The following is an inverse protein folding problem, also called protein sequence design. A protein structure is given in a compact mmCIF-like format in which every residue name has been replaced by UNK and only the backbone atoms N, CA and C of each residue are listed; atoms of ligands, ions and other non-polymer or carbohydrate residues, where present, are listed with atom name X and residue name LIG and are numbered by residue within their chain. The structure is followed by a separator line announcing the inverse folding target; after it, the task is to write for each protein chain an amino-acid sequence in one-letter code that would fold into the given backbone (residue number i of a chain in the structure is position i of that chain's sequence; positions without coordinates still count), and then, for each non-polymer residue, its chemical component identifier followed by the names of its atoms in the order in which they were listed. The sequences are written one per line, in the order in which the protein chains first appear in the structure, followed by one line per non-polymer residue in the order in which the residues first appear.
data_IF_750761200546
#
_entry.id   IF_750761200546
#
_cell.length_a   1.000
_cell.length_b   1.000
_cell.length_c   1.000
_cell.angle_alpha   90.00
_cell.angle_beta   90.00
_cell.angle_gamma   90.00
#
_symmetry.space_group_name_H-M   'P 1'
#
loop_
_entity.id
_entity.type
_entity.pdbx_description
1 polymer ?
#
# COMPACT_ATOMS: atom_id res chain seq x y z
N UNK A 1 -91.94 -11.06 -4.37
CA UNK A 1 -90.97 -10.68 -3.77
C UNK A 1 -90.69 -11.18 -2.78
N UNK A 2 -89.12 -11.65 -2.93
CA UNK A 2 -88.32 -11.94 -2.18
C UNK A 2 -87.07 -12.06 -2.53
N UNK A 3 -86.19 -11.36 -1.96
CA UNK A 3 -85.35 -11.49 -0.57
C UNK A 3 -83.84 -11.80 -1.64
N UNK A 4 -82.80 -11.11 -0.85
CA UNK A 4 -81.50 -11.42 -0.47
C UNK A 4 -80.49 -12.05 -1.35
N UNK A 5 -78.74 -11.32 -1.31
CA UNK A 5 -77.75 -11.79 -0.81
C UNK A 5 -77.03 -11.70 -2.08
N UNK A 6 -75.45 -11.40 -1.74
CA UNK A 6 -73.83 -11.65 -2.38
C UNK A 6 -73.33 -11.77 -3.35
N UNK A 7 -72.30 -10.63 -3.62
CA UNK A 7 -71.00 -11.57 -4.51
C UNK A 7 -70.51 -11.30 -5.32
N UNK A 8 -69.87 -10.43 -6.15
CA UNK A 8 -68.91 -11.32 -6.50
C UNK A 8 -67.76 -9.47 -6.99
N UNK A 9 -66.66 -9.51 -6.63
CA UNK A 9 -65.32 -8.56 -6.67
C UNK A 9 -65.13 -9.35 -8.08
N UNK A 10 -65.15 -8.36 -9.06
CA UNK A 10 -64.22 -8.61 -10.48
C UNK A 10 -62.82 -8.68 -10.22
N UNK A 11 -61.74 -9.67 -9.98
CA UNK A 11 -60.53 -9.50 -10.52
C UNK A 11 -60.05 -8.78 -11.75
N UNK A 12 -59.22 -7.53 -11.08
CA UNK A 12 -58.12 -6.64 -11.94
C UNK A 12 -57.16 -7.65 -11.75
N UNK A 13 -56.56 -9.03 -12.00
CA UNK A 13 -55.41 -9.65 -12.26
C UNK A 13 -54.17 -8.07 -12.91
N UNK A 14 -53.91 -7.39 -11.85
CA UNK A 14 -52.41 -6.66 -12.04
C UNK A 14 -51.31 -7.60 -11.87
N UNK A 15 -50.68 -7.89 -13.16
CA UNK A 15 -49.48 -8.45 -13.69
C UNK A 15 -48.73 -8.00 -12.87
N UNK A 16 -47.81 -8.86 -11.99
CA UNK A 16 -46.83 -8.55 -11.01
C UNK A 16 -45.75 -8.89 -12.34
N UNK A 17 -45.32 -7.15 -12.73
CA UNK A 17 -44.52 -7.02 -13.37
C UNK A 17 -42.87 -6.64 -12.41
N UNK A 18 -42.34 -7.74 -11.98
CA UNK A 18 -40.89 -7.40 -11.22
C UNK A 18 -40.45 -6.26 -11.57
N UNK A 19 -40.58 -5.03 -11.03
CA UNK A 19 -39.57 -3.77 -11.01
C UNK A 19 -38.65 -4.68 -10.93
N UNK A 20 -37.67 -4.72 -11.77
CA UNK A 20 -36.17 -4.67 -12.15
C UNK A 20 -35.15 -3.64 -11.63
N UNK A 21 -34.96 -3.83 -10.60
CA UNK A 21 -34.10 -2.65 -9.70
C UNK A 21 -32.85 -2.45 -10.76
N UNK A 22 -32.82 -1.32 -11.05
CA UNK A 22 -31.40 -0.99 -11.87
C UNK A 22 -30.34 -1.46 -11.21
N UNK A 23 -30.03 -1.62 -10.28
CA UNK A 23 -29.26 -1.90 -9.14
C UNK A 23 -29.04 -3.34 -9.62
N UNK A 24 -29.98 -4.12 -8.93
CA UNK A 24 -30.07 -5.65 -9.10
C UNK A 24 -29.21 -5.75 -10.16
N UNK A 25 -29.34 -5.27 -11.47
CA UNK A 25 -29.51 -5.27 -12.88
C UNK A 25 -27.67 -5.31 -12.97
N UNK A 26 -27.20 -3.87 -12.44
CA UNK A 26 -26.13 -3.63 -12.91
C UNK A 26 -25.03 -4.35 -12.35
N UNK A 27 -25.47 -5.06 -10.67
CA UNK A 27 -25.13 -5.46 -9.97
C UNK A 27 -24.70 -7.36 -10.05
N UNK A 28 -25.91 -7.81 -11.06
CA UNK A 28 -26.15 -9.28 -11.24
C UNK A 28 -24.89 -9.93 -12.08
N UNK A 29 -23.83 -9.59 -12.42
CA UNK A 29 -22.29 -9.67 -13.16
C UNK A 29 -21.05 -10.11 -12.23
N UNK A 30 -20.81 -11.53 -12.62
CA UNK A 30 -19.24 -11.88 -11.35
C UNK A 30 -18.06 -11.03 -11.84
N UNK A 31 -18.69 -9.63 -11.92
CA UNK A 31 -17.37 -8.82 -12.39
C UNK A 31 -17.64 -7.85 -11.36
N UNK A 32 -16.39 -7.19 -11.06
CA UNK A 32 -16.18 -5.56 -10.68
C UNK A 32 -17.44 -4.93 -11.47
N UNK A 33 -18.15 -3.83 -10.79
CA UNK A 33 -19.14 -2.67 -11.52
C UNK A 33 -18.10 -1.43 -11.11
N UNK A 34 -18.11 -1.21 -12.37
CA UNK A 34 -16.89 0.33 -12.47
C UNK A 34 -17.71 1.76 -12.31
N UNK A 35 -18.13 2.41 -10.99
CA UNK A 35 -18.41 3.26 -11.25
C UNK A 35 -17.89 4.92 -11.06
N UNK A 36 -18.75 5.64 -12.00
CA UNK A 36 -17.65 6.92 -12.60
C UNK A 36 -18.40 8.05 -12.52
N UNK A 37 -18.14 9.13 -12.69
CA UNK A 37 -19.11 10.73 -12.16
C UNK A 37 -20.95 10.23 -12.88
N UNK A 38 -20.58 9.92 -14.05
CA UNK A 38 -22.51 9.28 -14.87
C UNK A 38 -23.19 8.95 -13.73
N UNK A 39 -22.93 7.56 -13.64
CA UNK A 39 -23.70 6.43 -12.91
C UNK A 39 -23.20 6.32 -11.42
N UNK A 40 -22.12 6.99 -10.53
CA UNK A 40 -21.79 7.15 -9.42
C UNK A 40 -23.25 7.38 -8.67
N UNK A 41 -23.70 8.16 -8.50
CA UNK A 41 -24.95 8.62 -7.63
C UNK A 41 -26.39 8.33 -8.38
N UNK A 42 -26.60 7.35 -9.38
CA UNK A 42 -27.40 7.04 -9.84
C UNK A 42 -27.79 5.26 -9.17
N UNK A 43 -26.55 4.65 -9.58
CA UNK A 43 -26.26 3.24 -9.21
C UNK A 43 -26.44 3.15 -7.64
N UNK A 44 -25.41 3.90 -6.57
CA UNK A 44 -25.70 4.29 -5.32
C UNK A 44 -26.92 4.83 -4.57
N UNK A 45 -27.53 5.50 -5.06
CA UNK A 45 -28.77 6.08 -4.83
C UNK A 45 -29.43 5.46 -3.87
N UNK A 46 -29.59 3.78 -3.96
CA UNK A 46 -30.33 2.43 -3.36
C UNK A 46 -29.36 1.27 -3.20
N UNK A 47 -29.68 0.40 -2.38
CA UNK A 47 -28.78 -0.89 -1.73
C UNK A 47 -27.84 -0.82 -1.29
N UNK A 48 -26.24 -1.61 -1.45
CA UNK A 48 -25.52 -1.84 -0.68
C UNK A 48 -24.17 -2.24 -1.20
N UNK A 49 -23.32 -1.23 -1.19
CA UNK A 49 -22.36 -1.43 -2.01
C UNK A 49 -20.92 -1.34 -1.14
N UNK A 50 -19.75 -2.24 -1.44
CA UNK A 50 -18.52 -2.21 -1.13
C UNK A 50 -17.69 -1.71 -2.35
N UNK A 51 -17.08 -0.34 -2.27
CA UNK A 51 -16.52 0.38 -3.04
C UNK A 51 -15.35 0.56 -3.17
N UNK A 52 -14.50 0.08 -4.06
CA UNK A 52 -12.80 0.12 -4.07
C UNK A 52 -12.32 1.34 -4.86
N UNK A 53 -12.09 2.69 -4.16
CA UNK A 53 -11.60 4.02 -4.54
C UNK A 53 -9.88 3.74 -4.91
N UNK A 54 -9.33 3.95 -6.14
CA UNK A 54 -8.19 4.33 -6.38
C UNK A 54 -7.97 5.46 -7.68
N UNK A 55 -6.25 5.46 -7.51
CA UNK A 55 -6.13 6.57 -8.50
C UNK A 55 -4.52 5.96 -9.00
N UNK A 56 -5.31 5.50 -10.56
CA UNK A 56 -3.78 4.92 -11.21
C UNK A 56 -2.64 6.37 -11.40
N UNK A 57 -1.29 5.68 -11.34
CA UNK A 57 -0.98 4.75 -11.45
C UNK A 57 -1.14 3.70 -10.44
N UNK A 58 -1.45 2.59 -10.14
CA UNK A 58 -1.53 1.82 -9.19
C UNK A 58 -0.51 1.36 -8.58
N UNK A 59 -0.16 1.58 -7.42
CA UNK A 59 0.98 0.72 -6.53
C UNK A 59 1.13 -0.72 -6.18
N UNK A 60 1.75 -1.00 -6.07
CA UNK A 60 1.43 -2.61 -5.59
C UNK A 60 0.61 -3.36 -4.78
N UNK A 61 0.41 -2.19 -3.70
CA UNK A 61 -0.61 -2.79 -2.78
C UNK A 61 -1.82 -2.61 -3.12
N UNK A 62 -2.47 -1.79 -4.15
CA UNK A 62 -3.19 -1.21 -4.81
C UNK A 62 -3.84 -2.35 -5.95
N UNK A 63 -2.57 -2.73 -6.51
CA UNK A 63 -3.07 -3.62 -7.32
C UNK A 63 -2.92 -5.48 -6.56
N UNK A 64 -2.62 -5.38 -6.04
CA UNK A 64 -3.11 -6.77 -5.27
C UNK A 64 -4.06 -6.80 -4.35
N UNK A 65 -4.60 -5.56 -3.67
CA UNK A 65 -5.67 -5.40 -3.48
C UNK A 65 -6.97 -5.38 -4.97
N UNK A 66 -6.66 -4.88 -6.09
CA UNK A 66 -7.48 -4.78 -7.09
C UNK A 66 -7.28 -6.32 -7.18
N UNK A 67 -6.78 -7.44 -7.89
CA UNK A 67 -6.80 -8.66 -7.44
C UNK A 67 -7.54 -9.49 -6.78
N UNK A 68 -7.38 -9.21 -5.72
CA UNK A 68 -8.50 -10.03 -4.54
C UNK A 68 -9.67 -8.81 -4.57
N UNK A 69 -10.03 -7.68 -5.07
CA UNK A 69 -11.38 -7.39 -5.10
C UNK A 69 -12.09 -7.91 -6.03
N UNK A 70 -11.78 -8.19 -7.79
CA UNK A 70 -11.98 -9.28 -8.60
C UNK A 70 -12.45 -10.73 -8.28
N UNK A 71 -12.10 -11.23 -6.95
CA UNK A 71 -11.98 -12.58 -6.53
C UNK A 71 -13.41 -12.69 -5.59
N UNK A 72 -13.57 -11.19 -4.81
CA UNK A 72 -14.69 -11.01 -3.84
C UNK A 72 -15.64 -10.98 -4.99
N UNK A 73 -15.41 -9.82 -5.76
CA UNK A 73 -16.67 -9.36 -6.78
C UNK A 73 -17.63 -10.79 -7.01
N UNK A 74 -16.68 -11.93 -7.65
CA UNK A 74 -17.28 -13.26 -8.61
C UNK A 74 -17.90 -13.71 -6.87
N UNK A 75 -17.55 -13.76 -5.66
CA UNK A 75 -17.88 -14.34 -4.63
C UNK A 75 -19.92 -13.86 -4.08
N UNK A 76 -19.61 -12.28 -4.20
CA UNK A 76 -20.33 -11.81 -3.57
C UNK A 76 -21.74 -11.18 -4.56
N UNK A 77 -21.19 -10.63 -5.77
CA UNK A 77 -22.49 -10.31 -6.66
C UNK A 77 -22.82 -10.78 -7.34
N UNK A 78 -22.75 -12.65 -7.40
CA UNK A 78 -23.64 -13.50 -8.21
C UNK A 78 -24.96 -13.34 -6.73
N UNK A 79 -24.72 -13.04 -5.73
CA UNK A 79 -25.73 -13.46 -4.49
C UNK A 79 -27.38 -12.13 -4.67
N UNK A 80 -26.50 -11.45 -5.62
CA UNK A 80 -27.60 -10.20 -5.60
C UNK A 80 -27.63 -8.87 -4.54
N UNK A 81 -27.05 -9.37 -3.12
CA UNK A 81 -27.15 -8.70 -2.00
C UNK A 81 -26.31 -7.67 -1.83
N UNK A 82 -25.13 -7.33 -2.96
CA UNK A 82 -24.08 -6.09 -2.13
C UNK A 82 -23.45 -5.97 -3.64
N UNK A 83 -23.18 -5.29 -3.61
CA UNK A 83 -22.67 -4.42 -5.24
C UNK A 83 -20.90 -4.40 -5.20
N UNK A 84 -20.07 -5.02 -5.44
CA UNK A 84 -18.70 -4.93 -5.37
C UNK A 84 -18.56 -4.14 -6.32
N UNK A 85 -17.76 -2.88 -6.16
CA UNK A 85 -17.41 -1.99 -7.15
C UNK A 85 -16.54 -1.27 -7.16
N UNK A 86 -15.85 -0.49 -8.55
CA UNK A 86 -14.33 0.30 -7.78
C UNK A 86 -14.95 2.13 -8.43
N UNK A 87 -13.89 2.75 -8.41
CA UNK A 87 -13.84 4.16 -8.82
C UNK A 87 -12.98 4.44 -8.84
N UNK A 88 -12.31 5.07 -10.21
CA UNK A 88 -10.93 5.34 -10.47
C UNK A 88 -11.00 7.20 -10.59
N UNK A 89 -10.17 7.35 -9.53
CA UNK A 89 -10.07 8.77 -9.21
C UNK A 89 -9.72 9.94 -10.15
N UNK A 90 -8.54 9.17 -11.25
CA UNK A 90 -8.11 9.91 -11.92
C UNK A 90 -8.85 10.40 -13.05
N UNK A 91 -10.34 9.66 -13.33
CA UNK A 91 -11.29 10.22 -14.23
C UNK A 91 -12.58 10.62 -13.40
N UNK A 92 -12.89 10.58 -12.19
CA UNK A 92 -14.05 10.48 -10.63
C UNK A 92 -13.34 11.83 -10.03
N UNK A 93 -12.80 12.74 -10.66
CA UNK A 93 -11.92 13.74 -9.59
C UNK A 93 -12.60 14.45 -8.38
N UNK A 94 -13.94 14.83 -8.94
CA UNK A 94 -15.14 15.67 -8.25
C UNK A 94 -15.91 15.08 -7.00
N UNK A 95 -16.14 13.57 -7.45
CA UNK A 95 -16.48 12.39 -7.03
C UNK A 95 -15.50 12.40 -5.60
N UNK A 96 -14.49 12.34 -6.03
CA UNK A 96 -13.14 11.42 -4.83
C UNK A 96 -13.13 13.24 -3.77
N UNK A 97 -12.67 14.19 -4.92
CA UNK A 97 -12.38 14.88 -3.87
C UNK A 97 -13.56 15.62 -2.80
N UNK A 98 -15.40 15.35 -3.45
CA UNK A 98 -16.08 15.25 -2.52
C UNK A 98 -16.07 14.42 -1.40
N UNK A 99 -15.83 13.02 -1.56
CA UNK A 99 -15.62 12.29 -0.92
C UNK A 99 -14.24 12.61 0.33
N UNK A 100 -13.37 13.57 0.16
CA UNK A 100 -11.86 13.31 0.92
C UNK A 100 -11.43 12.49 0.77
N UNK A 101 -11.50 11.78 -0.26
CA UNK A 101 -10.80 10.44 -0.15
C UNK A 101 -8.96 10.73 -0.48
N UNK A 102 -7.68 10.35 0.38
CA UNK A 102 -6.80 9.76 0.22
C UNK A 102 -6.63 8.86 -0.60
N UNK A 103 -6.17 8.56 -1.71
CA UNK A 103 -6.30 7.44 -2.83
C UNK A 103 -5.06 7.08 -2.37
N UNK A 104 -4.61 5.68 -2.28
CA UNK A 104 -5.21 4.41 -2.89
C UNK A 104 -4.41 3.03 -2.41
N UNK A 105 -4.77 1.59 -1.98
CA UNK A 105 -6.66 2.02 -2.03
C UNK A 105 -7.46 2.02 -1.26
N UNK A 106 -8.54 2.99 -1.14
CA UNK A 106 -9.80 3.08 -0.08
C UNK A 106 -10.95 2.43 -0.14
N UNK A 107 -11.05 1.37 0.57
CA UNK A 107 -12.80 1.03 0.50
C UNK A 107 -13.80 1.24 1.52
N UNK A 108 -14.65 1.55 0.67
CA UNK A 108 -16.47 2.21 1.34
C UNK A 108 -16.73 1.10 1.61
N UNK A 109 -18.02 1.54 2.42
CA UNK A 109 -19.13 1.10 2.76
C UNK A 109 -20.30 1.78 2.30
N UNK A 110 -20.86 1.48 1.44
CA UNK A 110 -22.25 2.78 1.17
C UNK A 110 -23.74 2.09 1.42
N UNK A 111 -24.34 2.97 1.62
CA UNK A 111 -25.52 2.30 1.47
C UNK A 111 -27.10 3.36 1.31
N UNK A 112 -27.36 2.94 0.21
CA UNK A 112 -28.95 3.93 -0.01
C UNK A 112 -28.06 5.53 -0.27
N UNK A 113 -27.07 5.61 -0.85
CA UNK A 113 -26.69 6.79 -1.44
C UNK A 113 -25.64 7.90 -0.18
N UNK A 114 -25.59 6.73 0.76
CA UNK A 114 -25.00 7.25 2.20
C UNK A 114 -23.69 6.64 2.20
N UNK A 115 -21.91 7.25 2.62
CA UNK A 115 -21.04 6.49 3.06
C UNK A 115 -21.03 6.33 4.47
N UNK A 116 -21.65 4.89 4.91
CA UNK A 116 -21.51 4.47 6.18
C UNK A 116 -20.27 4.31 6.68
N UNK A 117 -19.57 3.67 6.42
CA UNK A 117 -18.48 3.23 6.78
C UNK A 117 -16.99 3.07 5.76
N UNK A 118 -15.88 3.54 6.24
CA UNK A 118 -14.25 3.18 5.69
C UNK A 118 -14.00 1.46 6.02
N UNK A 119 -13.33 0.96 5.55
CA UNK A 119 -12.96 -0.39 6.02
C UNK A 119 -11.38 0.07 6.50
N UNK A 120 -11.27 0.09 7.73
CA UNK A 120 -9.99 0.16 8.69
C UNK A 120 -9.14 -0.65 8.73
N UNK A 121 -8.64 -1.67 8.25
CA UNK A 121 -8.19 -2.80 8.28
C UNK A 121 -6.56 -2.70 7.47
N UNK A 122 -5.71 -3.89 7.39
CA UNK A 122 -4.84 -3.79 6.84
C UNK A 122 -4.46 -3.25 5.58
N UNK A 123 -3.94 -2.48 4.98
CA UNK A 123 -3.86 -1.74 3.47
C UNK A 123 -3.96 -2.64 2.57
N UNK A 124 -3.26 -4.08 3.16
CA UNK A 124 -2.72 -5.18 2.03
C UNK A 124 -3.85 -6.16 2.62
N UNK A 125 -5.12 -6.14 2.51
CA UNK A 125 -5.94 -7.12 3.52
C UNK A 125 -5.83 -8.65 2.79
N UNK A 126 -5.98 -9.71 3.13
CA UNK A 126 -6.34 -11.07 2.70
C UNK A 126 -7.53 -11.19 2.44
N UNK A 127 -8.10 -11.72 1.02
CA UNK A 127 -9.61 -11.91 0.49
C UNK A 127 -10.34 -12.39 2.03
N UNK A 128 -10.13 -13.16 2.76
CA UNK A 128 -10.95 -13.46 4.18
C UNK A 128 -11.26 -12.11 5.34
N UNK A 129 -10.46 -10.95 4.97
CA UNK A 129 -10.89 -9.95 5.74
C UNK A 129 -12.02 -9.27 5.10
N UNK A 130 -11.87 -9.32 3.44
CA UNK A 130 -13.05 -8.36 3.15
C UNK A 130 -14.23 -9.54 3.52
N UNK A 131 -14.01 -10.44 3.07
CA UNK A 131 -15.60 -11.02 3.67
C UNK A 131 -16.30 -10.85 4.66
N UNK A 132 -15.05 -11.42 5.86
CA UNK A 132 -15.61 -10.88 7.15
C UNK A 132 -16.43 -9.74 7.58
N UNK A 133 -15.77 -8.71 6.72
CA UNK A 133 -16.21 -7.46 6.67
C UNK A 133 -17.66 -6.97 6.29
N UNK A 134 -17.47 -7.54 4.69
CA UNK A 134 -18.72 -7.50 4.47
C UNK A 134 -19.93 -8.52 5.07
N UNK A 135 -20.06 -9.31 5.86
CA UNK A 135 -20.69 -10.48 6.50
C UNK A 135 -21.34 -9.79 7.57
N UNK A 136 -20.55 -8.85 8.05
CA UNK A 136 -20.71 -7.80 9.38
C UNK A 136 -21.11 -6.75 9.21
N UNK A 137 -21.16 -6.62 7.80
CA UNK A 137 -22.02 -5.17 7.73
C UNK A 137 -23.20 -5.42 7.01
N UNK A 138 -23.35 -6.93 6.53
CA UNK A 138 -24.53 -7.37 6.20
C UNK A 138 -25.95 -7.16 7.53
N UNK A 139 -24.64 -8.27 7.90
CA UNK A 139 -25.96 -9.23 9.74
C UNK A 139 -26.02 -7.66 10.50
N UNK A 140 -25.34 -6.25 10.69
CA UNK A 140 -26.03 -5.21 11.15
C UNK A 140 -27.00 -4.39 10.58
N UNK A 141 -28.44 -5.23 10.75
CA UNK A 141 -29.41 -4.19 10.12
C UNK A 141 -29.83 -3.74 11.50
N UNK A 142 -30.53 -2.34 11.07
CA UNK A 142 -31.21 -1.68 11.95
C UNK A 142 -30.26 -0.57 12.91
N UNK A 143 -30.19 0.78 12.24
CA UNK A 143 -30.36 1.93 12.68
C UNK A 143 -30.87 2.81 11.91
N UNK A 144 -31.91 2.94 12.43
CA UNK A 144 -32.58 4.02 11.14
C UNK A 144 -31.95 5.77 11.47
N UNK A 145 -32.02 6.31 10.00
CA UNK A 145 -31.13 7.47 10.42
C UNK A 145 -32.45 8.32 10.11
N UNK A 146 -32.69 8.94 11.12
CA UNK A 146 -33.19 10.19 10.81
C UNK A 146 -32.94 11.33 10.97
N UNK A 147 -33.14 12.28 9.90
CA UNK A 147 -32.85 13.68 9.75
C UNK A 147 -32.49 14.09 10.65
N UNK A 148 -31.23 14.70 10.53
CA UNK A 148 -30.63 16.09 10.62
C UNK A 148 -29.50 16.85 10.13
N UNK A 149 -29.53 17.82 9.66
CA UNK A 149 -27.94 18.72 9.56
C UNK A 149 -27.55 18.67 10.22
N UNK A 150 -26.45 18.10 11.06
CA UNK A 150 -25.29 18.53 11.89
C UNK A 150 -24.14 17.33 12.01
N UNK A 151 -22.87 17.24 11.67
CA UNK A 151 -21.50 16.48 11.52
C UNK A 151 -22.03 14.86 12.52
N UNK A 152 -22.42 13.96 11.57
CA UNK A 152 -22.42 12.34 12.50
C UNK A 152 -20.63 12.32 13.23
N UNK A 153 -20.47 12.65 14.20
CA UNK A 153 -19.09 12.33 14.83
C UNK A 153 -18.69 10.80 14.64
N UNK A 154 -17.56 10.46 13.39
CA UNK A 154 -16.87 9.50 13.60
C UNK A 154 -16.06 8.59 14.70
N UNK A 155 -17.14 7.59 15.68
CA UNK A 155 -16.36 7.26 17.02
C UNK A 155 -15.79 6.30 16.34
N UNK A 156 -15.06 6.37 15.62
CA UNK A 156 -14.15 4.73 15.23
C UNK A 156 -12.73 4.60 15.62
N UNK A 157 -12.29 4.57 16.55
CA UNK A 157 -10.80 4.45 17.27
C UNK A 157 -9.94 4.47 16.54
N UNK A 158 -10.05 4.08 15.53
CA UNK A 158 -8.50 2.81 14.36
C UNK A 158 -8.62 3.66 12.81
N UNK A 159 -9.30 4.93 12.84
CA UNK A 159 -9.19 5.49 11.66
C UNK A 159 -7.71 6.82 11.85
N UNK A 160 -6.64 6.36 11.17
CA UNK A 160 -5.48 7.56 11.35
C UNK A 160 -6.51 9.27 11.58
N UNK A 161 -7.15 9.30 10.40
CA UNK A 161 -7.60 10.92 10.26
C UNK A 161 -8.17 11.24 11.41
N UNK A 162 -7.80 11.94 11.33
CA UNK A 162 -8.05 13.06 12.83
C UNK A 162 -8.72 14.36 12.60
N UNK A 163 -10.03 14.60 13.48
CA UNK A 163 -10.44 15.88 13.06
C UNK A 163 -9.55 16.89 13.70
N UNK A 164 -9.68 18.15 13.99
CA UNK A 164 -9.04 19.17 15.21
C UNK A 164 -9.33 18.61 16.46
N UNK A 165 -10.74 18.33 16.77
CA UNK A 165 -10.95 17.90 18.07
C UNK A 165 -10.26 16.59 18.89
N UNK A 166 -9.95 15.63 17.73
CA UNK A 166 -9.13 14.60 18.32
C UNK A 166 -7.62 14.74 18.38
N UNK A 167 -7.35 15.55 17.51
CA UNK A 167 -6.07 16.13 17.79
C UNK A 167 -6.02 16.31 19.58
N UNK A 168 -6.77 17.87 19.75
CA UNK A 168 -6.64 18.32 20.80
C UNK A 168 -6.82 17.74 22.19
N UNK A 169 -7.92 16.34 21.80
CA UNK A 169 -8.35 15.14 22.62
C UNK A 169 -7.02 14.27 23.35
N UNK A 170 -6.38 14.05 22.04
CA UNK A 170 -5.08 12.87 22.19
C UNK A 170 -4.01 13.41 22.93
N UNK A 171 -3.67 15.12 22.36
CA UNK A 171 -2.65 15.79 22.82
C UNK A 171 -2.73 16.23 24.54
N UNK A 172 -4.40 15.94 24.75
CA UNK A 172 -4.28 16.21 26.62
C UNK A 172 -3.69 14.72 27.09
N UNK A 173 -3.52 14.20 26.54
CA UNK A 173 -3.60 12.78 27.19
C UNK A 173 -1.84 12.14 26.69
N UNK A 174 -1.22 12.65 25.75
CA UNK A 174 -0.68 11.43 25.41
C UNK A 174 0.62 12.49 24.35
N UNK A 175 1.73 12.35 24.05
CA UNK A 175 2.90 13.06 22.94
C UNK A 175 1.46 12.23 21.73
N UNK A 176 1.84 13.48 20.82
CA UNK A 176 0.71 13.08 19.29
C UNK A 176 2.06 12.81 17.96
N UNK A 177 2.33 12.09 17.29
CA UNK A 177 2.38 12.63 15.68
C UNK A 177 1.31 12.46 14.93
N UNK A 178 1.85 13.40 13.93
CA UNK A 178 0.48 14.00 12.95
C UNK A 178 1.12 13.99 11.66
N UNK A 179 0.83 13.65 10.60
CA UNK A 179 0.65 13.88 9.09
C UNK A 179 -0.18 14.91 8.61
N UNK A 180 0.01 15.72 8.29
CA UNK A 180 -0.64 16.66 7.52
C UNK A 180 -0.56 16.55 6.42
N UNK A 181 -1.69 15.91 5.59
CA UNK A 181 -1.98 15.70 4.33
C UNK A 181 -2.53 16.38 3.34
N UNK A 182 -2.52 16.42 2.05
CA UNK A 182 -4.20 17.11 0.79
C UNK A 182 -4.70 15.80 0.57
N UNK A 183 -5.98 16.01 0.08
CA UNK A 183 -7.03 15.28 -0.82
C UNK A 183 -6.23 14.88 -2.04
N UNK A 184 -5.94 13.25 -2.80
CA UNK A 184 -5.02 13.06 -4.04
C UNK A 184 -3.83 13.46 -3.34
N UNK A 185 -3.35 13.11 -2.63
CA UNK A 185 -1.66 13.53 -2.80
C UNK A 185 -1.00 12.06 -2.38
N UNK A 186 -0.49 12.20 -3.95
CA UNK A 186 0.25 10.52 -4.22
C UNK A 186 1.49 10.33 -3.19
N UNK A 187 2.60 11.49 -3.10
CA UNK A 187 3.29 11.52 -2.40
C UNK A 187 3.32 10.72 -0.41
N UNK A 188 1.48 11.13 -0.24
CA UNK A 188 1.09 10.98 1.46
C UNK A 188 0.50 9.14 0.98
N UNK A 189 0.65 8.98 -0.29
CA UNK A 189 0.16 7.29 0.08
C UNK A 189 1.17 6.24 0.50
N UNK A 190 2.55 7.18 0.35
CA UNK A 190 3.78 5.67 1.30
C UNK A 190 3.75 6.10 2.66
N UNK A 191 3.26 7.14 3.00
CA UNK A 191 3.49 7.43 4.64
C UNK A 191 2.32 7.31 5.25
N UNK A 192 1.51 6.84 4.95
CA UNK A 192 -0.02 6.37 5.23
C UNK A 192 0.26 5.05 5.60
N UNK A 193 0.85 3.81 4.69
CA UNK A 193 1.09 2.63 4.99
C UNK A 193 2.37 2.16 6.13
N UNK A 194 2.78 3.40 6.26
CA UNK A 194 3.79 3.58 7.30
C UNK A 194 3.13 3.37 8.86
N UNK A 195 2.63 4.68 8.49
CA UNK A 195 2.01 5.04 9.64
C UNK A 195 0.57 4.21 10.29
N UNK A 196 -0.16 3.51 9.85
CA UNK A 196 -1.31 2.87 9.98
C UNK A 196 -0.64 1.34 10.69
N UNK A 197 0.72 0.70 10.17
CA UNK A 197 1.60 -0.08 10.79
C UNK A 197 1.84 0.33 12.24
N UNK A 198 2.64 1.53 12.12
CA UNK A 198 2.99 2.25 14.04
C UNK A 198 1.72 2.44 14.85
N UNK A 199 0.46 2.49 14.26
CA UNK A 199 -0.35 3.15 14.83
C UNK A 199 -1.25 1.29 15.59
N UNK A 200 -0.97 0.30 14.97
CA UNK A 200 -1.24 -1.06 15.29
C UNK A 200 -0.42 -1.68 16.33
N UNK A 201 1.21 -0.54 16.19
CA UNK A 201 1.54 -1.14 17.45
C UNK A 201 1.65 -0.11 18.61
N UNK A 202 1.45 0.88 18.03
CA UNK A 202 1.40 2.26 19.26
C UNK A 202 0.43 2.99 19.81
N UNK A 203 -0.69 2.58 19.35
CA UNK A 203 -2.29 3.45 19.78
C UNK A 203 -2.74 2.23 20.40
N UNK A 204 -2.01 1.33 21.54
CA UNK A 204 -2.74 0.12 22.39
C UNK A 204 -2.94 1.18 23.44
N UNK A 205 -3.57 0.57 24.71
CA UNK A 205 -3.68 1.46 26.19
C UNK A 205 -2.54 1.81 27.06
N UNK A 206 -1.42 1.36 26.59
CA UNK A 206 -0.22 1.47 27.32
C UNK A 206 1.01 2.41 26.73
N UNK A 207 0.71 3.00 25.78
CA UNK A 207 1.85 3.90 25.49
C UNK A 207 1.39 5.45 25.49
N UNK A 208 2.78 6.17 25.68
CA UNK A 208 2.55 7.52 25.86
C UNK A 208 2.92 8.32 24.66
N UNK A 209 1.97 7.68 23.47
CA UNK A 209 2.34 7.97 21.82
C UNK A 209 1.20 7.95 21.03
N UNK A 210 0.05 9.06 20.66
CA UNK A 210 -0.84 8.90 19.64
C UNK A 210 -0.27 9.14 17.95
N UNK A 211 -0.91 8.63 17.13
CA UNK A 211 -0.36 8.64 16.01
C UNK A 211 -1.73 8.62 15.17
N UNK A 212 -1.79 10.18 14.48
CA UNK A 212 -2.70 10.57 13.74
C UNK A 212 -2.22 11.21 12.17
N UNK A 213 -3.61 11.96 11.55
CA UNK A 213 -3.22 12.18 10.63
C UNK A 213 -4.09 13.31 10.00
N UNK A 214 -4.12 14.26 9.55
CA UNK A 214 -5.21 15.48 9.43
C UNK A 214 -4.97 16.26 8.04
N UNK A 215 -6.75 16.13 7.38
CA UNK A 215 -6.74 16.42 5.89
C UNK A 215 -6.90 18.07 5.85
N UNK A 216 -5.89 18.27 5.21
CA UNK A 216 -5.49 19.46 4.54
C UNK A 216 -6.56 20.10 3.74
N UNK A 217 -7.25 19.29 2.84
CA UNK A 217 -8.13 20.12 2.58
C UNK A 217 -9.42 19.92 2.92
N UNK A 218 -9.72 19.93 4.18
CA UNK A 218 -11.02 19.85 5.05
C UNK A 218 -10.16 21.31 6.13
N UNK A 219 -8.98 20.89 6.67
CA UNK A 219 -8.87 21.39 7.75
C UNK A 219 -7.97 22.71 7.93
N UNK A 220 -8.20 23.43 6.40
CA UNK A 220 -6.90 24.29 5.80
C UNK A 220 -6.20 25.57 6.60
N UNK A 221 -7.30 26.23 7.88
CA UNK A 221 -6.72 26.92 8.66
C UNK A 221 -5.69 26.24 9.66
N UNK A 222 -6.16 25.21 10.15
CA UNK A 222 -5.40 24.80 11.04
C UNK A 222 -3.74 23.86 10.66
N UNK A 223 -3.80 23.62 9.41
CA UNK A 223 -2.66 23.35 9.07
C UNK A 223 -1.63 24.61 8.61
N UNK A 224 -2.72 25.61 8.07
CA UNK A 224 -1.58 26.71 7.96
C UNK A 224 -0.76 27.32 9.36
N UNK A 225 -1.92 27.30 10.38
CA UNK A 225 -1.43 27.81 11.90
C UNK A 225 -0.13 26.85 12.52
N UNK A 226 -0.33 25.40 12.08
CA UNK A 226 1.05 24.57 11.94
C UNK A 226 2.32 24.96 11.04
N UNK A 227 2.08 26.15 10.50
CA UNK A 227 3.25 26.19 9.63
C UNK A 227 3.23 25.18 8.22
N UNK A 228 2.34 24.19 8.05
CA UNK A 228 2.24 23.22 6.79
C UNK A 228 2.52 24.22 5.82
N UNK A 229 3.50 24.05 4.67
CA UNK A 229 3.37 24.74 3.54
C UNK A 229 3.31 23.22 2.27
N UNK A 230 3.56 22.21 2.60
CA UNK A 230 3.74 21.04 1.97
C UNK A 230 2.70 19.69 2.53
N UNK A 231 2.77 18.71 1.22
CA UNK A 231 2.34 17.58 1.22
C UNK A 231 3.01 16.58 1.18
N UNK A 232 2.80 15.12 2.30
CA UNK A 232 3.01 15.26 3.50
C UNK A 232 3.60 15.95 4.20
N UNK A 233 3.17 16.19 5.55
CA UNK A 233 4.47 17.00 6.30
C UNK A 233 3.99 16.28 8.11
N UNK A 234 5.02 15.51 8.32
CA UNK A 234 4.90 14.64 9.25
C UNK A 234 5.18 15.80 10.42
N UNK A 235 4.51 15.97 11.76
CA UNK A 235 5.09 16.77 12.95
C UNK A 235 4.45 15.73 14.07
N UNK A 236 5.47 16.27 14.61
CA UNK A 236 5.30 15.56 16.67
C UNK A 236 5.27 16.84 17.45
N UNK A 237 4.32 16.37 19.03
CA UNK A 237 3.60 17.44 19.38
C UNK A 237 3.84 16.84 21.23
N UNK A 238 4.61 17.51 21.75
CA UNK A 238 4.16 17.18 23.33
C UNK A 238 3.09 17.43 24.30
N UNK A 239 2.79 16.35 24.91
CA UNK A 239 1.59 16.21 25.96
C UNK A 239 1.23 17.73 26.14
N UNK A 240 0.08 18.37 26.09
CA UNK A 240 -0.59 19.16 26.58
C UNK A 240 0.62 20.57 25.93
N UNK A 241 1.03 20.38 25.13
CA UNK A 241 1.83 21.69 24.10
C UNK A 241 1.39 21.67 22.63
N UNK A 242 0.70 22.47 22.17
CA UNK A 242 -0.41 22.53 20.70
C UNK A 242 0.89 23.48 19.72
N UNK A 243 2.16 23.62 20.13
CA UNK A 243 3.12 23.54 18.90
C UNK A 243 4.12 22.57 18.88
N UNK A 244 4.17 22.62 17.39
CA UNK A 244 5.34 21.96 17.10
C UNK A 244 6.45 21.20 17.08
N UNK A 245 7.04 20.32 18.03
CA UNK A 245 8.12 20.49 18.67
C UNK A 245 9.52 20.14 17.53
N UNK A 246 8.86 19.21 16.62
CA UNK A 246 9.46 18.55 15.22
C UNK A 246 8.87 18.02 14.21
N UNK A 247 9.52 18.79 13.21
CA UNK A 247 8.85 17.83 11.69
C UNK A 247 9.90 16.69 11.36
N UNK A 248 9.25 15.68 10.68
CA UNK A 248 10.25 14.63 10.61
C UNK A 248 10.11 15.14 8.55
N UNK A 249 11.12 14.15 8.17
CA UNK A 249 11.48 13.98 7.25
C UNK A 249 10.70 12.28 7.24
N UNK A 250 10.27 11.93 6.08
CA UNK A 250 9.85 10.04 6.80
C UNK A 250 10.95 9.19 7.33
N UNK A 251 12.40 9.72 5.73
CA UNK A 251 13.74 8.88 6.44
C UNK A 251 14.41 9.23 8.03
N UNK A 252 14.41 10.27 8.67
CA UNK A 252 14.20 10.91 9.19
C UNK A 252 13.74 9.74 10.46
N UNK A 253 12.09 10.17 10.56
CA UNK A 253 11.06 9.39 11.29
C UNK A 253 11.55 7.90 11.39
N UNK A 254 11.92 7.38 10.77
CA UNK A 254 12.46 5.96 10.79
C UNK A 254 13.21 5.38 11.63
N UNK A 255 14.43 6.52 11.40
CA UNK A 255 15.48 6.42 12.03
C UNK A 255 15.82 6.97 13.63
N UNK A 256 14.91 7.93 14.23
CA UNK A 256 14.94 8.25 15.51
C UNK A 256 14.09 7.28 16.34
N UNK A 257 12.82 6.25 15.80
CA UNK A 257 12.06 5.48 16.82
C UNK A 257 12.90 3.97 17.31
N UNK A 258 13.93 3.86 16.30
CA UNK A 258 15.20 2.70 16.82
C UNK A 258 16.12 3.17 18.16
N UNK A 259 15.81 4.38 18.27
CA UNK A 259 16.60 5.24 19.65
C UNK A 259 15.69 4.97 20.91
N UNK A 260 14.88 4.54 21.66
CA UNK A 260 14.75 4.61 22.74
C UNK A 260 15.38 2.97 23.29
N UNK A 261 16.33 2.83 24.06
CA UNK A 261 17.72 1.58 24.48
C UNK A 261 18.03 0.92 23.33
N UNK A 262 19.25 1.93 22.77
CA UNK A 262 20.37 0.88 22.26
C UNK A 262 21.42 1.41 23.18
N UNK A 263 21.77 0.68 24.56
CA UNK A 263 22.35 0.56 24.93
C UNK A 263 24.17 1.63 24.13
N UNK A 264 24.65 2.45 24.56
CA UNK A 264 26.10 2.56 24.38
C UNK A 264 27.27 1.71 24.21
N UNK A 265 27.65 0.98 23.37
CA UNK A 265 28.66 0.06 23.59
C UNK A 265 29.32 0.81 22.59
N UNK A 266 30.68 0.99 23.20
CA UNK A 266 31.72 1.19 22.28
C UNK A 266 32.34 -0.08 21.44
N UNK A 267 33.22 0.81 20.17
CA UNK A 267 33.79 -0.13 19.64
C UNK A 267 34.25 -1.32 19.81
N UNK A 268 33.93 -2.49 18.96
CA UNK A 268 34.56 -3.16 18.46
C UNK A 268 34.48 -4.56 17.65
N UNK A 269 34.30 -4.69 16.26
CA UNK A 269 33.81 -6.30 15.50
C UNK A 269 32.52 -6.04 14.97
N UNK A 270 32.60 -7.14 14.23
CA UNK A 270 31.80 -6.74 12.72
C UNK A 270 30.14 -6.69 12.60
N UNK A 271 29.62 -5.59 12.52
CA UNK A 271 28.10 -5.32 12.14
C UNK A 271 27.22 -6.49 11.08
N UNK A 272 26.55 -7.43 11.59
CA UNK A 272 26.16 -8.56 10.62
C UNK A 272 25.07 -7.69 10.14
N UNK A 273 24.91 -8.14 8.49
CA UNK A 273 23.63 -7.86 7.84
C UNK A 273 22.52 -8.89 8.45
N UNK A 274 21.40 -7.91 8.88
CA UNK A 274 20.54 -8.60 9.25
C UNK A 274 19.47 -8.59 7.53
N UNK A 275 19.02 -9.81 7.79
CA UNK A 275 17.76 -10.15 6.56
C UNK A 275 16.52 -9.17 6.62
N UNK A 276 16.12 -8.75 5.31
CA UNK A 276 14.80 -8.01 5.03
C UNK A 276 15.29 -6.40 5.56
N UNK A 277 15.92 -6.37 5.57
CA UNK A 277 16.76 -4.74 6.08
C UNK A 277 17.94 -3.83 4.94
N UNK A 278 17.51 -3.18 4.77
CA UNK A 278 18.95 -2.46 4.23
C UNK A 278 19.92 -2.01 5.36
N UNK A 279 21.26 -2.63 4.68
CA UNK A 279 22.90 -2.27 5.48
C UNK A 279 23.38 -1.30 4.95
N UNK A 280 23.66 -0.02 5.64
CA UNK A 280 24.53 0.91 5.59
C UNK A 280 25.24 0.92 5.88
N UNK A 281 26.48 0.70 4.76
CA UNK A 281 28.14 0.84 4.94
C UNK A 281 28.79 1.97 5.16
N UNK A 282 29.57 1.75 5.65
CA UNK A 282 30.48 2.61 6.28
C UNK A 282 31.87 2.88 6.02
N UNK A 283 33.12 3.58 5.67
CA UNK A 283 34.37 3.17 5.89
C UNK A 283 34.87 2.07 6.70
N UNK A 284 34.68 1.75 7.84
CA UNK A 284 34.70 0.95 8.91
C UNK A 284 34.30 -0.73 8.63
N UNK A 285 32.77 -0.21 8.06
CA UNK A 285 32.10 -1.73 7.63
C UNK A 285 32.53 -2.20 6.36
N UNK A 286 32.62 -1.35 5.20
CA UNK A 286 32.89 -2.60 3.76
C UNK A 286 33.37 -3.27 3.48
N UNK A 287 35.11 -2.94 3.73
CA UNK A 287 35.57 -4.14 3.47
C UNK A 287 35.70 -5.17 4.32
N UNK A 288 35.15 -5.52 5.39
CA UNK A 288 34.67 -6.14 6.66
C UNK A 288 33.02 -7.37 6.06
N UNK A 289 32.01 -6.60 5.43
CA UNK A 289 31.01 -7.09 5.05
C UNK A 289 31.13 -7.75 3.65
N UNK A 290 31.81 -6.65 3.02
CA UNK A 290 32.19 -7.39 1.33
C UNK A 290 32.87 -9.07 1.76
N UNK A 291 33.70 -9.00 2.27
CA UNK A 291 34.65 -10.11 2.50
C UNK A 291 33.86 -11.44 3.01
N UNK A 292 33.17 -10.81 4.20
CA UNK A 292 32.33 -11.59 5.10
C UNK A 292 30.73 -12.42 4.45
N UNK A 293 30.37 -12.15 3.32
CA UNK A 293 29.41 -12.26 2.76
C UNK A 293 28.67 -11.77 1.56
N UNK A 294 28.12 -12.62 0.25
CA UNK A 294 27.44 -12.11 -0.72
C UNK A 294 26.56 -10.69 -0.32
N UNK A 295 27.21 -9.53 -1.28
CA UNK A 295 26.44 -8.25 -1.20
C UNK A 295 25.41 -7.69 -2.29
N UNK A 296 24.40 -7.14 -2.14
CA UNK A 296 23.73 -6.43 -2.91
C UNK A 296 23.99 -4.97 -2.70
N UNK A 297 24.77 -3.88 -3.05
CA UNK A 297 24.94 -2.86 -3.05
C UNK A 297 24.76 -1.59 -3.95
N UNK A 298 23.64 -0.71 -3.32
CA UNK A 298 23.30 0.51 -3.73
C UNK A 298 24.26 1.22 -3.40
N UNK A 299 25.19 1.98 -4.37
CA UNK A 299 26.04 3.66 -4.29
C UNK A 299 24.97 4.63 -4.93
N UNK A 300 24.70 5.70 -3.80
CA UNK A 300 23.84 6.46 -4.17
C UNK A 300 24.24 7.74 -3.14
N UNK A 301 23.67 8.94 -3.83
CA UNK A 301 24.37 10.36 -3.10
C UNK A 301 22.34 11.43 -2.70
N UNK A 302 22.48 11.68 -1.25
CA UNK A 302 21.16 11.40 -0.45
C UNK A 302 20.06 13.19 -1.24
N UNK A 303 20.69 13.99 -2.37
CA UNK A 303 20.03 14.62 -2.99
C UNK A 303 20.22 14.39 -4.32
N UNK A 304 19.97 12.94 -4.88
CA UNK A 304 20.50 12.62 -6.26
C UNK A 304 18.86 12.34 -6.93
N UNK A 305 18.37 12.90 -7.78
CA UNK A 305 16.71 12.59 -8.22
C UNK A 305 16.90 11.00 -8.55
N UNK A 306 17.69 10.76 -9.57
CA UNK A 306 17.82 9.36 -9.65
C UNK A 306 17.83 8.49 -8.53
N UNK A 307 18.77 8.84 -7.34
CA UNK A 307 18.60 8.02 -6.48
C UNK A 307 17.42 7.69 -5.36
N UNK A 308 16.89 9.13 -5.30
CA UNK A 308 15.28 9.02 -4.63
C UNK A 308 14.26 8.24 -5.56
N UNK A 309 14.26 8.14 -6.31
CA UNK A 309 13.68 7.54 -7.31
C UNK A 309 13.11 5.51 -7.37
N UNK A 310 14.69 5.40 -6.75
CA UNK A 310 15.11 4.17 -6.36
C UNK A 310 15.14 3.31 -5.05
N UNK A 311 15.17 4.51 -3.50
CA UNK A 311 15.59 4.29 -3.01
C UNK A 311 14.29 3.32 -2.06
N UNK A 312 12.68 3.42 -2.56
CA UNK A 312 12.12 2.54 -1.74
C UNK A 312 11.99 1.27 -2.59
N UNK A 313 12.23 1.36 -3.97
CA UNK A 313 12.64 0.08 -4.32
C UNK A 313 13.67 -0.73 -3.67
N UNK A 314 14.51 -0.11 -2.94
CA UNK A 314 15.63 -0.89 -2.50
C UNK A 314 15.38 -1.62 -1.00
N UNK A 315 14.56 -0.82 -0.30
CA UNK A 315 14.05 -1.04 0.99
C UNK A 315 12.81 -2.66 0.81
N UNK A 316 12.19 -2.44 -0.32
CA UNK A 316 11.00 -3.25 -0.32
C UNK A 316 11.70 -4.59 -1.22
N UNK A 317 13.09 -4.77 -1.99
CA UNK A 317 14.01 -5.36 -2.40
C UNK A 317 15.03 -6.48 -0.98
N UNK A 318 15.04 -5.63 -0.28
CA UNK A 318 15.46 -6.06 1.57
C UNK A 318 14.54 -7.01 1.95
N UNK A 319 13.14 -6.00 1.91
CA UNK A 319 12.07 -6.53 2.78
C UNK A 319 11.79 -8.17 2.11
N UNK A 320 11.56 -8.32 0.87
CA UNK A 320 10.62 -9.06 0.06
C UNK A 320 12.07 -10.36 0.21
N UNK A 321 13.54 -10.18 0.60
CA UNK A 321 14.52 -11.03 0.87
C UNK A 321 14.85 -11.06 2.05
N UNK A 322 13.70 -11.38 3.29
CA UNK A 322 14.29 -11.35 4.48
C UNK A 322 13.93 -12.45 4.99
N UNK A 323 13.65 -13.45 4.09
CA UNK A 323 14.05 -14.78 4.74
C UNK A 323 15.29 -15.56 3.87
N UNK A 324 15.66 -14.72 2.69
CA UNK A 324 16.85 -15.45 2.33
C UNK A 324 18.16 -14.68 2.89
N UNK A 325 19.14 -15.68 3.79
CA UNK A 325 20.42 -15.20 4.26
C UNK A 325 21.45 -15.21 4.14
N UNK A 326 21.26 -15.77 2.17
CA UNK A 326 22.71 -15.92 1.99
C UNK A 326 23.49 -14.53 1.20
N UNK A 327 22.74 -13.32 1.37
CA UNK A 327 22.71 -12.21 0.73
C UNK A 327 22.72 -11.00 2.08
N UNK A 328 23.65 -10.17 1.74
CA UNK A 328 23.14 -8.54 1.62
C UNK A 328 22.76 -7.81 1.19
N UNK A 329 21.73 -6.79 1.50
CA UNK A 329 21.31 -5.78 0.89
C UNK A 329 21.46 -4.70 1.05
N UNK A 330 22.75 -4.12 0.78
CA UNK A 330 23.33 -3.00 1.15
C UNK A 330 23.22 -1.51 0.61
N UNK A 331 23.67 -0.42 1.22
CA UNK A 331 23.77 0.96 0.61
C UNK A 331 24.84 1.52 0.87
N UNK A 332 25.68 2.53 -0.24
CA UNK A 332 26.50 3.20 0.43
C UNK A 332 26.37 4.91 -0.23
N UNK A 333 26.65 5.99 1.01
CA UNK A 333 26.48 7.16 0.36
C UNK A 333 27.76 7.73 -0.59
N UNK A 334 28.15 7.83 -1.12
CA UNK A 334 29.19 8.27 -2.29
C UNK A 334 29.83 9.89 -1.63
N UNK A 335 29.38 10.49 -1.03
CA UNK A 335 29.41 11.59 -0.32
C UNK A 335 30.25 11.90 0.44
N UNK A 336 29.56 10.66 1.33
CA UNK A 336 30.56 10.21 2.44
C UNK A 336 32.13 9.59 2.20
N UNK A 337 31.83 8.47 1.27
CA UNK A 337 32.77 7.86 1.24
C UNK A 337 33.07 7.80 -0.33
N UNK A 338 33.51 8.79 -0.83
CA UNK A 338 34.01 9.10 -1.70
C UNK A 338 35.30 8.48 -2.64
N UNK A 339 35.96 7.92 -1.72
CA UNK A 339 37.61 6.90 -1.15
C UNK A 339 37.04 5.66 -2.29
N UNK A 340 35.97 5.01 -1.46
CA UNK A 340 35.72 4.05 -1.62
C UNK A 340 34.79 3.63 -3.17
N UNK A 341 33.73 5.03 -3.21
CA UNK A 341 33.51 4.99 -4.51
C UNK A 341 34.26 5.15 -5.70
N UNK A 342 35.57 5.58 -5.49
CA UNK A 342 36.59 6.09 -6.59
C UNK A 342 37.13 4.69 -6.83
N UNK A 343 37.56 3.86 -5.37
CA UNK A 343 37.90 2.65 -5.80
C UNK A 343 37.18 1.74 -6.54
N UNK A 344 35.82 1.63 -6.44
CA UNK A 344 34.90 0.55 -7.16
C UNK A 344 34.48 1.03 -8.92
N UNK A 345 35.52 2.50 -9.28
CA UNK A 345 34.82 3.19 -10.32
C UNK A 345 33.47 3.49 -10.25
N UNK A 346 32.80 3.75 -9.28
CA UNK A 346 31.28 4.57 -9.39
C UNK A 346 31.66 6.07 -10.19
N UNK A 347 31.70 6.43 -11.69
CA UNK A 347 31.20 7.34 -11.45
C UNK A 347 30.04 8.01 -11.64
N UNK A 348 28.70 7.36 -11.27
CA UNK A 348 27.38 8.01 -11.68
C UNK A 348 26.45 7.24 -10.72
N UNK A 349 25.73 7.77 -10.05
CA UNK A 349 24.76 7.13 -8.86
C UNK A 349 23.21 7.61 -9.48
N UNK A 350 22.15 6.50 -8.89
CA UNK A 350 22.32 5.42 -8.52
C UNK A 350 23.16 3.99 -9.30
N UNK A 351 24.34 3.53 -8.67
CA UNK A 351 24.65 2.25 -9.18
C UNK A 351 24.52 0.82 -8.32
N UNK A 352 23.90 0.07 -8.76
CA UNK A 352 24.00 -1.17 -8.36
C UNK A 352 24.15 -2.25 -8.64
N UNK A 353 25.29 -2.89 -7.68
CA UNK A 353 26.71 -3.58 -7.67
C UNK A 353 26.43 -4.71 -6.63
N UNK A 354 26.25 -6.48 -6.89
CA UNK A 354 26.89 -7.54 -6.84
C UNK A 354 28.44 -7.45 -6.27
N UNK A 355 28.69 -7.50 -4.84
CA UNK A 355 29.63 -7.94 -4.66
C UNK A 355 29.56 -9.42 -3.82
N UNK A 356 30.99 -10.06 -4.46
CA UNK A 356 31.52 -11.05 -3.07
C UNK A 356 32.93 -11.53 -3.63
N UNK A 357 33.12 -12.54 -2.91
CA UNK A 357 34.47 -12.98 -2.73
C UNK A 357 35.31 -13.47 -4.47
N UNK A 358 34.38 -14.09 -5.63
CA UNK A 358 34.40 -13.98 -6.78
C UNK A 358 33.68 -13.32 -8.00
N UNK A 359 32.84 -12.44 -7.59
CA UNK A 359 32.34 -11.43 -8.38
C UNK A 359 31.92 -9.98 -8.08
N UNK A 360 32.12 -9.50 -8.87
CA UNK A 360 32.08 -8.25 -8.93
C UNK A 360 30.99 -7.80 -9.95
N UNK A 361 30.15 -7.34 -10.17
CA UNK A 361 28.96 -7.43 -11.39
C UNK A 361 28.11 -6.39 -10.94
N UNK A 362 27.81 -5.30 -11.99
CA UNK A 362 26.83 -4.40 -12.16
C UNK A 362 25.75 -4.57 -12.82
N UNK A 363 24.68 -4.29 -12.02
CA UNK A 363 23.21 -4.63 -12.21
C UNK A 363 22.96 -3.60 -13.22
N UNK A 364 22.28 -3.57 -14.25
CA UNK A 364 22.07 -2.75 -15.58
C UNK A 364 20.34 -3.09 -15.93
N UNK A 365 19.88 -3.75 -15.61
CA UNK A 365 18.41 -4.38 -15.66
C UNK A 365 17.75 -2.60 -14.80
N UNK A 366 16.25 -3.11 -15.41
CA UNK A 366 15.15 -2.52 -14.92
C UNK A 366 15.19 -1.95 -13.08
N UNK A 367 14.46 -0.84 -12.59
CA UNK A 367 15.10 -0.70 -10.98
C UNK A 367 13.57 -1.07 -10.75
N UNK A 368 12.57 -2.19 -10.69
CA UNK A 368 11.34 -3.21 -10.52
C UNK A 368 12.40 -3.93 -9.16
N UNK A 369 11.22 -4.12 -8.21
CA UNK A 369 11.73 -5.10 -7.17
C UNK A 369 11.81 -6.46 -7.56
N UNK A 370 11.03 -7.04 -8.50
CA UNK A 370 10.81 -8.37 -9.13
C UNK A 370 12.11 -8.44 -9.92
N UNK A 371 12.75 -7.97 -10.83
CA UNK A 371 13.73 -7.69 -11.52
C UNK A 371 15.50 -7.91 -10.70
N UNK A 372 14.91 -7.16 -9.42
CA UNK A 372 16.25 -7.20 -8.79
C UNK A 372 16.10 -8.25 -7.91
N UNK A 373 14.74 -9.01 -7.15
CA UNK A 373 14.75 -10.05 -6.90
C UNK A 373 15.52 -11.27 -7.69
N UNK A 374 14.79 -10.75 -8.85
CA UNK A 374 15.20 -12.61 -9.63
C UNK A 374 16.83 -12.21 -9.75
N UNK A 375 17.43 -11.23 -10.36
CA UNK A 375 18.89 -10.62 -10.10
C UNK A 375 19.76 -11.25 -8.51
N UNK A 376 18.71 -11.04 -7.68
CA UNK A 376 19.99 -11.46 -6.25
C UNK A 376 19.76 -13.37 -6.21
N UNK A 377 18.56 -13.72 -6.69
CA UNK A 377 18.48 -15.06 -6.85
C UNK A 377 19.62 -16.15 -7.81
N UNK A 378 19.46 -15.77 -9.19
CA UNK A 378 20.47 -15.94 -9.80
C UNK A 378 21.47 -16.20 -9.58
N UNK A 379 22.43 -14.53 -8.98
CA UNK A 379 23.70 -14.38 -8.51
C UNK A 379 23.93 -15.10 -7.37
N UNK A 380 22.70 -15.92 -6.49
CA UNK A 380 23.48 -17.03 -4.65
C UNK A 380 23.42 -18.09 -5.77
N UNK A 381 22.50 -18.35 -6.46
CA UNK A 381 21.71 -19.89 -7.84
C UNK A 381 23.47 -20.34 -7.96
N UNK A 382 23.74 -19.28 -9.16
CA UNK A 382 25.20 -19.74 -9.97
C UNK A 382 26.35 -19.25 -9.91
N UNK A 383 27.04 -18.50 -8.54
CA UNK A 383 28.13 -18.05 -7.92
C UNK A 383 28.16 -17.10 -9.77
N UNK A 384 27.77 -15.75 -9.48
CA UNK A 384 27.53 -15.22 -10.89
C UNK A 384 28.87 -15.61 -11.54
N UNK A 385 27.78 -16.79 -12.71
CA UNK A 385 28.42 -16.87 -13.69
C UNK A 385 27.18 -17.26 -15.06
N UNK A 386 26.46 -16.58 -14.79
CA UNK A 386 25.06 -16.32 -15.88
C UNK A 386 25.92 -15.49 -16.88
N UNK A 387 25.36 -15.72 -18.26
CA UNK A 387 25.47 -14.50 -19.50
C UNK A 387 24.30 -13.39 -19.21
N UNK A 388 24.29 -12.38 -19.91
CA UNK A 388 23.48 -11.27 -19.92
C UNK A 388 22.67 -11.59 -21.31
N UNK A 389 20.87 -11.64 -20.55
CA UNK A 389 19.96 -11.77 -21.29
C UNK A 389 19.97 -9.68 -21.61
N UNK A 390 20.14 -9.32 -22.55
CA UNK A 390 19.24 -7.80 -23.23
C UNK A 390 17.95 -8.45 -23.48
N UNK A 391 17.45 -7.63 -22.99
CA UNK A 391 15.74 -7.66 -23.41
C UNK A 391 15.80 -6.73 -24.29
N UNK A 392 16.19 -6.90 -25.71
CA UNK A 392 15.69 -5.89 -26.78
C UNK A 392 14.22 -5.52 -26.70
N UNK A 393 13.78 -4.16 -26.24
CA UNK A 393 12.26 -3.34 -27.17
C UNK A 393 11.71 -4.34 -28.15
N UNK A 394 10.65 -4.59 -27.86
CA UNK A 394 10.35 -5.21 -29.11
C UNK A 394 9.05 -4.10 -29.47
N UNK A 395 9.86 -3.76 -30.62
CA UNK A 395 8.74 -3.01 -31.66
C UNK A 395 7.65 -3.81 -32.23
N UNK A 396 6.68 -2.66 -32.67
CA UNK A 396 5.34 -2.94 -33.07
C UNK A 396 5.44 -3.74 -34.22
N UNK A 397 5.04 -5.44 -34.83
CA UNK A 397 4.73 -5.76 -35.36
C UNK A 397 3.43 -7.30 -35.40
N UNK A 398 2.23 -6.70 -36.06
CA UNK A 398 1.66 -7.98 -35.31
C UNK A 398 1.38 -9.14 -36.77
N UNK A 399 1.87 -9.93 -36.79
CA UNK A 399 2.19 -11.42 -37.77
C UNK A 399 2.60 -12.25 -37.70
N UNK A 400 1.92 -13.43 -37.38
CA UNK A 400 2.32 -14.85 -36.89
C UNK A 400 2.96 -15.32 -36.11
N UNK A 401 1.98 -15.90 -35.16
CA UNK A 401 1.87 -16.57 -34.20
C UNK A 401 2.19 -18.45 -34.78
N UNK A 402 3.07 -19.45 -34.95
CA UNK A 402 2.35 -20.50 -34.95
C UNK A 402 2.55 -21.73 -33.27
N UNK A 403 1.79 -21.88 -32.58
CA UNK A 403 1.87 -22.78 -31.53
C UNK A 403 2.57 -24.01 -32.17
N UNK A 404 2.83 -24.66 -31.13
CA UNK A 404 3.39 -26.41 -30.65
C UNK A 404 4.73 -26.88 -31.30
N UNK A 405 4.86 -27.85 -29.99
CA UNK A 405 6.20 -28.68 -30.45
C UNK A 405 7.44 -27.90 -29.96
N UNK A 406 8.45 -28.38 -29.17
CA UNK A 406 8.83 -30.06 -28.73
C UNK A 406 9.01 -29.62 -26.96
N UNK A 407 7.95 -30.51 -25.83
CA UNK A 407 9.27 -31.01 -24.86
C UNK A 407 9.60 -32.31 -25.02
N UNK A 408 10.72 -32.31 -24.86
CA UNK A 408 11.95 -33.45 -23.94
C UNK A 408 13.55 -32.94 -24.05
N UNK A 409 13.92 -33.89 -23.38
CA UNK A 409 15.54 -33.34 -22.93
C UNK A 409 15.87 -32.00 -22.45
N UNK A 410 16.06 -32.45 -20.47
CA UNK A 410 16.72 -31.61 -19.70
C UNK A 410 16.80 -31.53 -18.67
N UNK A 411 15.91 -32.40 -17.88
CA UNK A 411 15.78 -33.13 -17.04
C UNK A 411 16.11 -34.63 -16.34
N UNK A 412 17.39 -34.65 -16.59
CA UNK A 412 18.09 -35.70 -16.18
C UNK A 412 19.91 -35.43 -15.83
N UNK A 413 20.43 -34.83 -15.25
CA UNK A 413 21.49 -33.66 -15.58
C UNK A 413 21.98 -33.60 -14.16
N UNK A 414 21.28 -33.69 -13.11
CA UNK A 414 22.02 -33.37 -11.57
C UNK A 414 21.25 -34.28 -10.32
N UNK A 415 21.50 -35.51 -10.74
CA UNK A 415 21.59 -36.84 -9.82
C UNK A 415 22.69 -37.44 -10.32
N UNK A 416 23.97 -37.37 -10.14
CA UNK A 416 24.91 -38.24 -10.30
C UNK A 416 26.33 -37.87 -10.00
N UNK A 417 26.15 -37.12 -8.60
CA UNK A 417 27.59 -36.81 -7.97
C UNK A 417 27.26 -36.61 -6.48
N UNK A 418 26.29 -37.29 -5.58
CA UNK A 418 26.42 -37.48 -4.28
C UNK A 418 26.10 -38.88 -4.03
N UNK A 419 26.92 -39.58 -4.39
CA UNK A 419 27.20 -41.10 -3.85
C UNK A 419 28.38 -41.80 -4.28
N UNK A 420 29.07 -42.22 -3.60
CA UNK A 420 30.32 -43.02 -3.96
C UNK A 420 31.59 -41.90 -4.34
N UNK A 421 32.26 -41.09 -3.81
CA UNK A 421 33.64 -41.59 -3.09
C UNK A 421 34.13 -40.48 -1.71
#
# INVERSE_FOLDING_TARGET
MAAVKDSNVDDVVVGDDDDDDPVSEACKHDEVLQLNTNNFNLLTHTGKFFIMIFKPPLSYMADQAKLKWVRLARELNAKGTICISDLDCSKSIEICHHLQIRPSPTFLWYENGRKVRAYDAEPDPELEHFKSFVEKMIASNEISVESSASGVEDTDHRTIDWSTDDFETNLKEKNVIVEFYATLCESCNSLYSILWKLMGIQNTASTSLAIGAINCSKYESFCISNNVTMYPTLLYFEKDDGVAKKSYNLSSFMSEKTTEKAVVIKEDAPQNCAPGQVFTLTDKSFDSSIKSMKSFVKFFQPSCPFCTAIKQVWIDLASELRNVTAVCIAELDCTDFKAICKRYHITAVPKLVWIDSNAFRVYNGGGKVELLKRFVIDMIDNNGTTPIMVISRATSNPSSYPFMTVVYLGILGLIKNYLFK
#
